data_IF_667386718280
#
_entry.id   IF_667386718280
#
_cell.length_a   1.000
_cell.length_b   1.000
_cell.length_c   1.000
_cell.angle_alpha   90.00
_cell.angle_beta   90.00
_cell.angle_gamma   90.00
#
_symmetry.space_group_name_H-M   'P 1'
#
loop_
_entity.id
_entity.type
_entity.pdbx_description
1 polymer ?
#
# COMPACT_ATOMS: atom_id res chain seq x y z
N UNK A 1 15.52 20.64 7.57
CA UNK A 1 14.86 19.63 7.00
C UNK A 1 13.03 20.02 8.02
N UNK A 2 12.67 20.68 7.49
CA UNK A 2 11.28 21.83 7.85
C UNK A 2 10.36 20.79 8.25
N UNK A 3 10.16 18.99 8.55
CA UNK A 3 9.29 18.20 8.89
C UNK A 3 9.13 18.34 10.27
N UNK A 4 9.97 18.86 11.39
CA UNK A 4 9.75 18.74 12.57
C UNK A 4 9.14 20.38 13.53
N UNK A 5 8.58 20.84 12.18
CA UNK A 5 7.36 21.94 12.46
C UNK A 5 5.89 20.90 12.32
N UNK A 6 5.71 19.98 12.16
CA UNK A 6 4.41 20.05 11.61
C UNK A 6 3.87 18.76 12.49
N UNK A 7 2.78 18.88 13.48
CA UNK A 7 2.20 17.82 14.25
C UNK A 7 1.97 16.40 13.70
N UNK A 8 1.68 16.15 12.18
CA UNK A 8 0.98 15.17 11.88
C UNK A 8 1.53 15.52 10.26
N UNK A 9 2.28 14.50 9.89
CA UNK A 9 3.30 14.51 8.32
C UNK A 9 2.08 13.70 7.54
N UNK A 10 1.62 13.71 6.66
CA UNK A 10 1.49 12.83 5.54
C UNK A 10 2.02 12.64 3.98
N UNK A 11 2.41 11.62 3.67
CA UNK A 11 3.22 11.04 2.59
C UNK A 11 2.85 10.03 1.73
N UNK A 12 2.70 10.43 0.87
CA UNK A 12 1.44 9.83 -0.13
C UNK A 12 1.34 9.82 -1.97
N UNK A 13 1.24 8.66 -2.58
CA UNK A 13 1.29 8.73 -4.14
C UNK A 13 1.61 7.56 -4.49
N UNK A 14 1.96 7.63 -6.05
CA UNK A 14 2.59 6.43 -6.55
C UNK A 14 4.11 6.55 -6.31
N UNK A 15 4.46 5.51 -5.62
CA UNK A 15 5.92 5.60 -4.65
C UNK A 15 6.69 4.48 -5.37
N UNK A 16 6.18 3.64 -6.47
CA UNK A 16 6.64 2.82 -7.37
C UNK A 16 7.16 1.44 -6.91
N UNK A 17 7.45 1.24 -5.62
CA UNK A 17 7.43 0.35 -4.78
C UNK A 17 7.49 -1.14 -4.93
N UNK A 18 7.95 -1.90 -5.73
CA UNK A 18 7.64 -3.14 -6.36
C UNK A 18 7.59 -4.55 -5.33
N UNK A 19 7.50 -5.47 -5.38
CA UNK A 19 6.98 -7.01 -4.84
C UNK A 19 9.09 -7.38 -5.32
N UNK A 20 9.58 -8.25 -4.10
CA UNK A 20 11.06 -8.42 -4.27
C UNK A 20 10.99 -9.17 -5.06
N UNK A 21 12.11 -9.16 -6.48
CA UNK A 21 12.05 -10.26 -7.56
C UNK A 21 12.40 -11.55 -6.72
N UNK A 22 13.28 -11.56 -5.70
CA UNK A 22 14.08 -12.31 -5.27
C UNK A 22 13.35 -14.21 -4.66
N UNK A 23 11.75 -13.85 -4.47
CA UNK A 23 10.52 -14.86 -4.13
C UNK A 23 9.89 -15.48 -5.54
N UNK A 24 10.57 -15.14 -6.56
CA UNK A 24 10.01 -15.81 -8.09
C UNK A 24 9.12 -15.69 -8.26
N UNK A 25 7.79 -15.32 -7.62
CA UNK A 25 5.99 -15.07 -8.16
C UNK A 25 5.98 -14.50 -9.24
N UNK A 26 5.53 -15.68 -10.47
CA UNK A 26 4.85 -14.68 -11.48
C UNK A 26 4.12 -13.83 -11.50
N UNK A 27 3.53 -13.08 -12.33
CA UNK A 27 2.81 -11.91 -13.04
C UNK A 27 1.64 -13.07 -12.82
N UNK A 28 1.19 -14.09 -13.19
CA UNK A 28 0.18 -14.74 -13.26
C UNK A 28 -0.19 -15.49 -12.15
N UNK A 29 0.62 -16.08 -11.36
CA UNK A 29 0.72 -16.67 -10.06
C UNK A 29 0.22 -15.53 -8.86
N UNK A 30 0.86 -14.25 -8.78
CA UNK A 30 0.28 -13.24 -8.60
C UNK A 30 -1.11 -13.19 -8.56
N UNK A 31 -1.55 -12.57 -10.23
CA UNK A 31 -2.86 -12.59 -10.71
C UNK A 31 -3.72 -13.66 -10.00
N UNK A 32 -3.30 -14.58 -10.70
CA UNK A 32 -4.22 -15.95 -9.88
C UNK A 32 -4.74 -15.80 -8.76
N UNK A 33 -3.55 -15.78 -7.63
CA UNK A 33 -3.84 -15.91 -5.86
C UNK A 33 -4.83 -14.27 -5.97
N UNK A 34 -4.59 -13.39 -6.05
CA UNK A 34 -5.52 -12.29 -5.69
C UNK A 34 -6.56 -12.24 -6.72
N UNK A 35 -7.03 -13.32 -7.65
CA UNK A 35 -8.25 -13.29 -8.38
C UNK A 35 -9.48 -13.98 -7.60
N UNK A 36 -8.57 -15.28 -7.47
CA UNK A 36 -8.79 -16.28 -6.48
C UNK A 36 -9.52 -15.68 -4.40
N UNK A 37 -9.63 -14.46 -4.41
CA UNK A 37 -9.87 -13.71 -3.50
C UNK A 37 -11.41 -14.07 -3.50
N UNK A 38 -11.81 -14.08 -3.96
CA UNK A 38 -13.29 -13.66 -4.45
C UNK A 38 -14.18 -14.84 -3.49
N UNK A 39 -13.62 -16.03 -2.99
CA UNK A 39 -13.78 -17.46 -2.58
C UNK A 39 -13.49 -17.48 -1.00
N UNK A 40 -14.43 -16.47 -0.71
CA UNK A 40 -14.67 -16.62 0.97
C UNK A 40 -13.39 -17.46 1.99
N UNK A 41 -12.39 -17.04 2.61
CA UNK A 41 -11.70 -17.27 4.05
C UNK A 41 -10.06 -17.78 3.76
N UNK A 42 -9.84 -17.45 2.34
CA UNK A 42 -7.86 -17.31 2.17
C UNK A 42 -7.60 -16.23 2.35
N UNK A 43 -8.33 -15.11 2.51
CA UNK A 43 -8.10 -13.69 1.44
C UNK A 43 -7.03 -12.93 2.33
N UNK A 44 -7.28 -12.84 3.36
CA UNK A 44 -5.92 -12.15 4.57
C UNK A 44 -4.59 -12.78 4.05
N UNK A 45 -4.71 -14.50 4.36
CA UNK A 45 -3.55 -15.02 4.03
C UNK A 45 -2.59 -14.83 2.95
N UNK A 46 -3.54 -14.96 1.93
CA UNK A 46 -3.15 -15.00 0.86
C UNK A 46 -2.66 -13.41 0.44
N UNK A 47 -3.10 -12.16 0.90
CA UNK A 47 -2.62 -11.09 1.44
C UNK A 47 -0.94 -10.47 1.52
N UNK A 48 -1.55 -11.33 2.83
CA UNK A 48 -0.10 -11.09 3.98
C UNK A 48 0.82 -11.94 2.98
N UNK A 49 0.89 -13.35 2.58
CA UNK A 49 1.86 -13.93 1.90
C UNK A 49 2.32 -13.07 0.63
N UNK A 50 1.71 -12.38 -0.10
CA UNK A 50 1.96 -11.68 -1.36
C UNK A 50 2.96 -10.05 -0.48
N UNK A 51 2.50 -9.74 0.12
CA UNK A 51 2.55 -8.60 0.96
C UNK A 51 3.96 -8.61 1.42
N UNK A 52 4.31 -9.86 2.04
CA UNK A 52 5.95 -10.34 2.73
C UNK A 52 6.61 -10.09 1.55
N UNK A 53 6.83 -9.38 0.50
CA UNK A 53 7.62 -9.33 -0.54
C UNK A 53 7.54 -7.78 -0.56
N UNK A 54 6.38 -6.98 -0.28
CA UNK A 54 6.82 -5.83 -0.57
C UNK A 54 7.93 -5.22 -0.09
N UNK A 55 8.60 -4.28 -1.48
CA UNK A 55 9.92 -3.58 -1.16
C UNK A 55 10.00 -2.22 -0.08
N UNK A 56 8.45 -1.25 -0.25
CA UNK A 56 8.36 -0.51 0.93
C UNK A 56 8.37 -1.04 1.90
N UNK A 57 7.56 -2.10 2.35
CA UNK A 57 7.67 -2.26 3.91
C UNK A 57 9.29 -3.02 4.41
N UNK A 58 9.81 -3.55 3.71
CA UNK A 58 11.40 -4.40 3.81
C UNK A 58 11.65 -2.98 4.06
N UNK A 59 12.16 -1.72 3.12
CA UNK A 59 12.82 -0.84 3.46
C UNK A 59 12.41 -0.13 4.65
N UNK A 60 11.42 0.08 4.90
CA UNK A 60 10.89 0.56 6.42
C UNK A 60 10.84 0.24 7.53
N UNK A 61 10.93 -1.11 7.20
CA UNK A 61 11.51 -1.88 8.49
C UNK A 61 12.63 -1.64 8.93
N UNK A 62 13.69 -1.73 7.51
CA UNK A 62 15.32 -1.62 7.57
C UNK A 62 15.90 -0.22 8.57
N UNK A 63 14.85 0.43 7.88
CA UNK A 63 14.48 2.06 8.32
C UNK A 63 15.78 2.72 7.20
N UNK A 64 15.99 2.12 5.78
CA UNK A 64 16.62 2.63 5.03
C UNK A 64 15.52 3.74 4.40
N UNK A 65 14.96 4.19 4.42
CA UNK A 65 13.61 4.75 3.80
C UNK A 65 12.39 5.20 4.59
N UNK A 66 11.86 6.70 4.52
CA UNK A 66 10.65 6.81 5.38
C UNK A 66 11.20 6.54 7.18
N UNK A 67 11.94 7.00 7.49
CA UNK A 67 11.94 6.96 9.21
C UNK A 67 11.18 7.03 9.90
N UNK A 68 10.88 6.46 10.74
CA UNK A 68 9.40 7.25 11.49
C UNK A 68 8.08 7.17 11.20
N UNK A 69 7.77 6.82 9.84
CA UNK A 69 6.68 7.06 8.71
C UNK A 69 6.27 5.73 9.65
N UNK A 70 5.01 5.76 9.63
CA UNK A 70 4.23 4.65 9.51
C UNK A 70 2.92 4.50 8.28
N UNK A 71 2.29 3.17 8.04
CA UNK A 71 1.50 2.90 7.36
C UNK A 71 0.77 1.91 7.39
N UNK A 72 -0.30 1.72 7.43
CA UNK A 72 -1.67 1.10 7.86
C UNK A 72 -1.23 -0.43 6.60
N UNK A 73 -1.22 -1.77 7.12
CA UNK A 73 -1.67 -2.51 6.24
C UNK A 73 -2.28 -2.56 4.93
N UNK A 74 -2.38 -2.48 4.15
CA UNK A 74 -3.23 -2.48 2.59
C UNK A 74 -3.79 -4.05 2.53
N UNK A 75 -4.86 -3.47 3.15
CA UNK A 75 -5.75 -5.44 2.98
C UNK A 75 -6.75 -4.81 2.16
N UNK A 76 -6.27 -4.65 0.89
CA UNK A 76 -6.66 -4.98 -0.43
C UNK A 76 -5.69 -5.42 -1.45
N UNK A 77 -6.27 -5.22 -2.84
CA UNK A 77 -5.35 -6.26 -4.26
C UNK A 77 -4.09 -5.06 -4.40
N UNK A 78 -2.83 -5.12 -4.76
CA UNK A 78 -2.29 -4.76 -5.50
C UNK A 78 -3.13 -3.67 -6.81
N UNK A 79 -2.01 -2.34 -6.79
CA UNK A 79 -3.46 -1.31 -7.89
C UNK A 79 -2.62 -0.77 -8.63
N UNK A 80 -1.47 -1.77 -9.18
CA UNK A 80 -0.90 -1.87 -10.28
C UNK A 80 -0.11 -2.88 -10.79
N UNK A 81 -0.39 -3.71 -11.84
CA UNK A 81 -0.63 -2.49 -13.15
C UNK A 81 -2.19 -3.39 -13.65
N UNK A 82 -2.76 -2.85 -13.94
CA UNK A 82 -4.37 -2.97 -14.79
C UNK A 82 -4.48 -2.67 -15.69
N UNK A 83 -5.29 -4.00 -16.90
CA UNK A 83 -5.80 -3.15 -18.32
C UNK A 83 -6.81 -1.92 -18.36
N UNK A 84 -6.48 -1.26 -19.11
CA UNK A 84 -7.16 0.05 -19.11
C UNK A 84 -9.03 -0.44 -19.39
N UNK A 85 -9.87 0.06 -18.15
CA UNK A 85 -11.27 -0.31 -18.43
C UNK A 85 -11.62 -1.89 -18.00
N UNK A 86 -10.48 -2.36 -17.21
CA UNK A 86 -10.94 -3.83 -16.78
C UNK A 86 -10.43 -4.14 -15.32
N UNK A 87 -11.07 -4.90 -14.77
CA UNK A 87 -10.92 -5.54 -13.32
C UNK A 87 -9.43 -6.57 -13.21
N UNK A 88 -9.00 -6.59 -14.57
CA UNK A 88 -8.00 -7.51 -15.12
C UNK A 88 -6.56 -6.81 -15.12
N UNK A 89 -5.47 -7.88 -14.34
CA UNK A 89 -4.02 -7.74 -14.78
C UNK A 89 -3.34 -7.18 -15.79
N UNK A 90 -2.90 -6.30 -16.50
CA UNK A 90 -1.60 -6.63 -17.44
C UNK A 90 -0.37 -7.06 -17.10
N UNK A 91 -0.26 -8.23 -17.19
CA UNK A 91 0.58 -9.39 -16.86
C UNK A 91 2.51 -8.92 -17.30
N UNK A 92 2.06 -8.25 -18.30
CA UNK A 92 3.40 -7.74 -18.88
C UNK A 92 4.38 -7.76 -16.83
N UNK A 93 3.36 -6.58 -16.46
CA UNK A 93 4.26 -6.66 -15.34
C UNK A 93 3.73 -7.52 -14.17
N UNK A 94 4.17 -7.31 -12.86
CA UNK A 94 3.86 -8.33 -11.96
C UNK A 94 2.93 -7.44 -10.90
N UNK A 95 1.81 -7.87 -10.64
CA UNK A 95 1.11 -6.95 -9.40
C UNK A 95 2.24 -6.38 -8.55
N UNK A 96 1.61 -4.95 -7.89
CA UNK A 96 2.32 -4.05 -6.65
C UNK A 96 1.74 -3.08 -6.19
N UNK A 97 1.78 -2.82 -5.37
CA UNK A 97 1.37 -1.82 -4.17
C UNK A 97 1.99 -0.55 -4.29
N UNK A 98 2.06 0.18 -5.64
CA UNK A 98 2.69 1.30 -6.12
C UNK A 98 1.82 2.42 -5.58
N UNK A 99 0.85 2.41 -5.55
CA UNK A 99 -0.21 4.30 -4.65
C UNK A 99 0.11 3.90 -3.08
N UNK A 100 0.47 4.68 -2.37
CA UNK A 100 0.65 4.12 -0.98
C UNK A 100 0.46 5.73 -0.43
N UNK A 101 0.02 5.62 1.17
CA UNK A 101 -0.51 6.36 2.20
C UNK A 101 0.72 6.49 3.31
N UNK A 102 1.67 6.99 3.83
CA UNK A 102 2.29 6.94 4.72
C UNK A 102 2.02 8.30 5.45
N UNK A 103 1.84 8.05 6.88
CA UNK A 103 1.98 8.72 7.65
C UNK A 103 2.83 8.78 9.31
N UNK A 104 3.14 10.67 9.41
CA UNK A 104 3.83 10.56 10.75
C UNK A 104 3.95 11.56 11.80
N UNK A 105 3.03 11.41 12.75
CA UNK A 105 2.68 11.90 13.96
C UNK A 105 4.38 12.40 14.63
N UNK A 106 4.44 13.59 14.99
CA UNK A 106 5.59 14.29 15.64
C UNK A 106 4.98 15.45 16.58
N UNK A 107 5.42 15.30 17.82
CA UNK A 107 5.24 16.04 18.97
C UNK A 107 6.48 16.74 19.40
N UNK A 108 5.90 17.90 18.61
CA UNK A 108 6.59 19.08 18.96
C UNK A 108 6.63 20.34 20.42
N UNK A 109 6.09 19.50 20.77
CA UNK A 109 5.51 20.12 22.44
C UNK A 109 5.02 19.48 23.25
N UNK A 110 5.60 18.56 23.38
CA UNK A 110 5.05 17.36 24.57
C UNK A 110 3.47 17.42 24.76
N UNK A 111 2.58 17.22 23.57
CA UNK A 111 1.39 16.98 23.31
C UNK A 111 1.76 15.42 22.83
N UNK A 112 0.84 15.05 23.33
CA UNK A 112 0.62 13.28 22.27
C UNK A 112 -0.22 13.30 21.46
N UNK A 113 -0.16 13.65 20.49
CA UNK A 113 -0.40 13.78 19.17
C UNK A 113 -1.01 12.35 19.02
N UNK A 114 -2.23 12.17 18.82
CA UNK A 114 -2.88 10.84 18.53
C UNK A 114 -3.55 10.69 16.96
N UNK A 115 -3.08 10.19 16.01
CA UNK A 115 -3.42 9.93 15.01
C UNK A 115 -3.82 8.33 14.92
N UNK A 116 -5.56 7.88 14.21
CA UNK A 116 -6.47 6.68 14.02
C UNK A 116 -6.17 6.81 13.08
N UNK A 117 -6.22 5.93 12.09
CA UNK A 117 -6.00 5.68 11.18
C UNK A 117 -7.79 4.97 10.87
N UNK A 118 -8.83 5.27 10.54
CA UNK A 118 -10.47 4.81 10.09
C UNK A 118 -10.25 3.92 8.77
N UNK A 119 -9.78 4.22 7.94
CA UNK A 119 -9.55 3.55 6.76
C UNK A 119 -8.27 3.62 5.71
N UNK A 120 -8.09 2.25 5.05
CA UNK A 120 -6.84 2.85 4.02
C UNK A 120 -7.48 1.62 2.80
N UNK A 121 -8.09 2.11 2.15
CA UNK A 121 -8.85 1.16 0.48
C UNK A 121 -7.93 1.52 -0.38
N UNK A 122 -8.48 0.44 -1.43
CA UNK A 122 -9.05 1.38 -3.13
C UNK A 122 -10.06 1.49 -3.54
N UNK A 123 -10.75 1.91 -4.68
CA UNK A 123 -11.78 2.48 -5.29
C UNK A 123 -11.53 1.26 -6.67
N UNK A 124 -11.84 0.20 -6.55
CA UNK A 124 -12.37 -0.83 -7.67
C UNK A 124 -13.13 -0.10 -9.09
N UNK A 125 -14.19 0.70 -8.51
CA UNK A 125 -14.73 1.06 -9.80
C UNK A 125 -14.15 2.01 -10.90
N UNK A 126 -13.72 2.73 -10.03
CA UNK A 126 -12.57 3.64 -11.23
C UNK A 126 -11.42 2.73 -11.97
N UNK A 127 -12.06 3.06 -13.23
CA UNK A 127 -10.63 1.82 -14.13
C UNK A 127 -10.14 2.40 -15.68
N UNK A 128 -10.21 3.86 -14.66
CA UNK A 128 -10.17 5.00 -16.34
C UNK A 128 -7.91 5.21 -16.41
N UNK A 129 -7.55 4.55 -15.41
CA UNK A 129 -5.88 4.22 -15.11
C UNK A 129 -5.62 2.93 -15.14
N UNK A 130 -4.21 2.49 -15.66
CA UNK A 130 -3.62 1.30 -15.18
C UNK A 130 -3.24 0.77 -13.99
N UNK A 131 -3.84 2.50 -13.07
CA UNK A 131 -3.92 2.37 -11.62
C UNK A 131 -5.17 2.20 -11.10
N UNK A 132 -5.28 1.62 -9.73
CA UNK A 132 -7.09 1.92 -9.03
C UNK A 132 -6.09 3.06 -8.08
N UNK A 133 -7.16 3.90 -7.94
CA UNK A 133 -7.36 4.92 -6.50
C UNK A 133 -7.07 4.07 -5.56
N UNK A 134 -6.01 5.04 -4.44
CA UNK A 134 -6.07 4.73 -3.44
C UNK A 134 -6.37 5.84 -2.50
N UNK A 135 -7.00 5.43 -0.93
CA UNK A 135 -7.71 6.25 -0.17
C UNK A 135 -7.33 5.89 1.10
N UNK A 136 -7.36 7.06 2.45
CA UNK A 136 -7.21 6.80 3.81
C UNK A 136 -7.84 7.66 4.37
N UNK A 137 -8.78 7.18 5.39
CA UNK A 137 -9.52 8.15 6.62
C UNK A 137 -8.88 7.76 7.97
N UNK A 138 -8.36 9.57 8.37
CA UNK A 138 -7.69 9.45 9.52
C UNK A 138 -8.01 10.22 10.49
N UNK A 139 -8.58 10.10 11.68
CA UNK A 139 -8.64 11.22 12.70
C UNK A 139 -7.66 11.77 13.58
N UNK A 140 -7.16 12.80 14.07
CA UNK A 140 -6.58 13.76 14.44
C UNK A 140 -7.14 14.38 15.59
N UNK A 141 -6.26 14.35 16.38
CA UNK A 141 -6.62 14.76 17.93
C UNK A 141 -5.41 15.31 18.56
#
# INVERSE_FOLDING_TARGET
>A
MYLLFFSYVFWFGDLNFRLDNSKLKSAEEIASQVNNINASLRNATTLTDIWAQDELSSVMEKSKAFKGFFEHLPMFPPTYRYIFGSSSYDLKRRPAWTDRILYKTIDPSNKKCVLEVLSYNYIESIQLSDHRPVYSEASVQ
#
